data_IF_585657145409
#
_entry.id   IF_585657145409
#
_cell.length_a   1.000
_cell.length_b   1.000
_cell.length_c   1.000
_cell.angle_alpha   90.00
_cell.angle_beta   90.00
_cell.angle_gamma   90.00
#
_symmetry.space_group_name_H-M   'P 1'
#
loop_
_entity.id
_entity.type
_entity.pdbx_description
1 polymer ?
#
# COMPACT_ATOMS: atom_id res chain seq x y z
N UNK A 1 -13.66 11.33 -29.60
CA UNK A 1 -12.93 11.25 -27.75
C UNK A 1 -11.61 11.45 -27.54
N UNK A 2 -10.86 11.75 -26.25
CA UNK A 2 -9.80 11.84 -26.04
C UNK A 2 -9.07 10.62 -25.56
N UNK A 3 -7.64 10.22 -26.02
CA UNK A 3 -6.88 8.40 -25.93
C UNK A 3 -5.76 8.99 -25.54
N UNK A 4 -5.50 7.90 -24.93
CA UNK A 4 -3.56 8.15 -24.80
C UNK A 4 -2.74 6.84 -25.35
N UNK A 5 -3.64 5.59 -25.76
CA UNK A 5 -3.30 4.44 -26.45
C UNK A 5 -3.56 4.79 -28.21
N UNK A 6 -2.48 5.00 -28.45
CA UNK A 6 -2.71 4.69 -30.45
C UNK A 6 -3.60 3.45 -30.73
N UNK A 7 -3.29 2.51 -29.65
CA UNK A 7 -4.02 0.82 -30.35
C UNK A 7 -5.60 1.19 -30.12
N UNK A 8 -6.29 2.09 -29.36
CA UNK A 8 -7.15 2.61 -29.32
C UNK A 8 -7.89 3.07 -30.10
N UNK A 9 -7.33 3.93 -30.53
CA UNK A 9 -8.01 5.36 -31.80
C UNK A 9 -9.13 4.83 -32.72
N UNK A 10 -9.91 5.28 -32.44
CA UNK A 10 -10.77 5.35 -33.81
C UNK A 10 -11.35 6.03 -34.80
N UNK A 11 -11.67 6.33 -35.86
CA UNK A 11 -11.95 7.54 -36.48
C UNK A 11 -12.45 8.78 -35.96
N UNK A 12 -11.97 10.13 -35.98
CA UNK A 12 -12.17 11.30 -35.44
C UNK A 12 -12.06 11.74 -33.61
N UNK A 13 -11.17 9.93 -33.49
CA UNK A 13 -10.41 10.24 -31.77
C UNK A 13 -9.40 11.44 -31.96
N UNK A 14 -9.48 11.88 -30.41
CA UNK A 14 -8.25 12.77 -30.81
C UNK A 14 -6.90 12.05 -29.56
N UNK A 15 -5.66 12.22 -30.24
CA UNK A 15 -4.59 11.25 -29.38
C UNK A 15 -3.52 12.16 -28.64
N UNK A 16 -3.66 12.15 -27.46
CA UNK A 16 -2.50 12.70 -26.32
C UNK A 16 -1.22 11.56 -26.55
N UNK A 17 -0.53 12.30 -26.59
CA UNK A 17 1.15 11.62 -26.42
C UNK A 17 1.59 11.66 -25.26
N UNK A 18 1.41 10.93 -24.44
CA UNK A 18 2.11 11.21 -22.75
C UNK A 18 3.77 10.10 -23.40
N UNK A 19 4.53 11.18 -22.21
CA UNK A 19 5.80 10.67 -21.77
C UNK A 19 5.41 9.63 -21.02
N UNK A 20 5.96 8.49 -20.84
CA UNK A 20 5.96 7.16 -20.49
C UNK A 20 7.59 7.21 -19.53
N UNK A 21 7.58 6.33 -18.71
CA UNK A 21 8.89 5.31 -18.08
C UNK A 21 9.94 5.07 -19.27
N UNK A 22 8.96 4.23 -19.99
CA UNK A 22 9.57 3.50 -21.00
C UNK A 22 9.25 3.46 -22.15
N UNK A 23 8.19 3.76 -22.92
CA UNK A 23 8.17 4.40 -23.89
C UNK A 23 7.45 5.95 -23.43
N UNK A 24 7.75 6.75 -24.99
CA UNK A 24 7.35 7.97 -25.15
C UNK A 24 6.14 8.22 -25.99
N UNK A 25 5.15 8.24 -25.53
CA UNK A 25 3.94 8.41 -26.74
C UNK A 25 3.72 9.18 -27.72
N UNK A 26 4.81 10.01 -28.27
CA UNK A 26 5.22 10.83 -29.21
C UNK A 26 6.11 9.67 -30.24
N UNK A 27 6.41 8.85 -30.11
CA UNK A 27 7.14 7.68 -30.82
C UNK A 27 5.79 6.94 -31.57
N UNK A 28 4.36 7.50 -30.88
CA UNK A 28 3.34 6.71 -31.90
C UNK A 28 2.24 7.43 -32.07
N UNK A 29 2.54 9.00 -32.61
CA UNK A 29 1.51 10.08 -33.21
C UNK A 29 1.44 9.06 -34.62
N UNK A 30 2.03 9.31 -35.30
CA UNK A 30 1.75 8.53 -36.56
C UNK A 30 0.95 7.24 -36.89
N UNK A 31 1.24 6.34 -35.76
CA UNK A 31 0.23 5.24 -35.87
C UNK A 31 -0.85 5.64 -35.65
N UNK A 32 -1.25 6.03 -34.67
CA UNK A 32 -1.79 7.26 -34.21
C UNK A 32 -3.05 7.72 -35.27
N UNK A 33 -2.26 8.87 -36.05
CA UNK A 33 -3.01 9.17 -37.25
C UNK A 33 -3.17 8.05 -38.14
N UNK A 34 -2.95 6.90 -38.39
CA UNK A 34 -3.20 5.86 -39.47
C UNK A 34 -4.57 5.39 -39.19
N UNK A 35 -4.32 5.52 -37.91
CA UNK A 35 -5.29 4.62 -37.40
C UNK A 35 -7.36 5.15 -36.90
N UNK A 36 -7.01 6.92 -37.45
CA UNK A 36 -7.76 7.80 -37.97
C UNK A 36 -7.85 9.19 -36.60
N UNK A 37 -7.48 9.18 -36.09
CA UNK A 37 -6.92 10.30 -34.82
C UNK A 37 -7.25 11.64 -35.69
N UNK A 38 -7.92 12.52 -35.24
CA UNK A 38 -8.33 13.67 -35.95
C UNK A 38 -7.46 15.11 -35.87
N UNK A 39 -6.92 14.52 -34.28
CA UNK A 39 -6.61 15.38 -33.82
C UNK A 39 -5.17 15.26 -32.67
N UNK A 40 -4.36 15.80 -32.78
CA UNK A 40 -3.10 15.22 -31.95
C UNK A 40 -3.01 15.93 -30.82
N UNK A 41 -2.45 16.30 -29.70
CA UNK A 41 -2.11 16.68 -28.46
C UNK A 41 -0.63 16.34 -28.21
N UNK A 42 0.58 17.01 -28.48
CA UNK A 42 2.10 16.57 -28.25
C UNK A 42 3.06 17.60 -27.46
N UNK A 43 3.61 17.94 -27.03
CA UNK A 43 4.96 18.88 -26.70
C UNK A 43 5.71 19.22 -28.15
N UNK A 44 5.87 18.31 -29.15
CA UNK A 44 6.98 18.83 -30.20
C UNK A 44 6.09 18.22 -31.56
N UNK A 45 6.59 18.77 -32.72
CA UNK A 45 6.40 18.46 -33.82
C UNK A 45 5.13 19.17 -34.66
N UNK A 46 4.76 18.94 -35.94
CA UNK A 46 3.80 18.88 -36.68
C UNK A 46 3.02 18.00 -37.56
N UNK A 47 1.82 17.44 -37.74
CA UNK A 47 1.48 16.80 -38.07
C UNK A 47 0.30 16.69 -38.99
N UNK A 48 -0.58 16.12 -40.35
CA UNK A 48 -0.94 15.98 -41.28
C UNK A 48 -2.31 16.56 -40.54
N UNK A 49 -2.72 16.59 -39.21
CA UNK A 49 -3.40 16.61 -38.67
C UNK A 49 -4.09 18.04 -37.92
N UNK A 50 -5.26 18.27 -37.30
CA UNK A 50 -5.01 19.09 -36.53
C UNK A 50 -4.31 19.09 -35.31
N UNK A 51 -2.90 19.96 -35.11
CA UNK A 51 -2.16 19.83 -33.76
C UNK A 51 -1.92 20.54 -33.21
N UNK A 52 -2.59 20.29 -31.70
CA UNK A 52 -2.16 21.13 -30.30
C UNK A 52 -1.06 20.86 -29.96
N UNK A 53 -0.05 21.91 -29.49
CA UNK A 53 1.25 21.70 -29.23
C UNK A 53 1.13 22.27 -27.45
N UNK A 54 1.51 21.58 -26.32
CA UNK A 54 1.34 22.09 -24.91
C UNK A 54 2.75 22.09 -24.50
N UNK A 55 2.93 22.68 -23.45
CA UNK A 55 4.12 22.35 -22.62
C UNK A 55 4.74 21.27 -22.13
N UNK A 56 3.58 20.50 -21.70
CA UNK A 56 3.52 19.14 -20.92
C UNK A 56 2.24 18.59 -21.09
N UNK A 57 2.54 17.58 -21.64
CA UNK A 57 1.32 16.69 -22.12
C UNK A 57 0.10 15.68 -20.97
N UNK A 58 1.19 15.90 -19.85
CA UNK A 58 0.28 15.14 -18.76
C UNK A 58 0.15 16.15 -17.44
N UNK A 59 0.48 17.26 -17.42
CA UNK A 59 -0.52 18.46 -16.79
C UNK A 59 -2.11 18.86 -18.11
N UNK A 60 -1.71 18.82 -18.85
CA UNK A 60 -2.96 19.11 -19.91
C UNK A 60 -3.91 18.13 -19.43
N UNK A 61 -3.58 16.51 -19.55
CA UNK A 61 -4.48 15.53 -19.70
C UNK A 61 -5.38 15.89 -18.29
N UNK A 62 -4.43 16.32 -17.24
CA UNK A 62 -5.17 16.07 -15.37
C UNK A 62 -5.73 17.40 -15.64
N UNK A 63 -5.47 18.76 -16.24
CA UNK A 63 -6.61 19.64 -16.34
C UNK A 63 -7.85 19.63 -17.01
N UNK A 64 -7.19 18.57 -18.32
CA UNK A 64 -8.54 18.31 -19.09
C UNK A 64 -9.46 17.55 -18.57
N UNK A 65 -9.29 16.65 -17.72
CA UNK A 65 -10.04 15.37 -17.05
C UNK A 65 -10.70 16.03 -15.98
N UNK A 66 -10.02 17.39 -14.94
CA UNK A 66 -10.40 17.52 -13.83
C UNK A 66 -11.68 18.70 -14.35
N UNK A 67 -11.34 19.27 -15.23
CA UNK A 67 -12.71 20.29 -15.90
C UNK A 67 -13.94 19.44 -16.55
N UNK A 68 -13.57 18.25 -17.38
CA UNK A 68 -14.59 17.68 -18.32
C UNK A 68 -15.19 17.05 -17.32
N UNK A 69 -14.79 16.19 -16.17
CA UNK A 69 -15.54 15.33 -14.42
C UNK A 69 -15.79 16.09 -13.28
N UNK A 70 -15.59 17.42 -13.71
CA UNK A 70 -15.42 18.50 -12.53
C UNK A 70 -16.50 17.84 -11.74
N UNK A 71 -18.07 18.07 -11.97
CA UNK A 71 -19.61 17.43 -11.98
C UNK A 71 -19.59 16.25 -10.18
N UNK A 72 -18.59 14.99 -11.25
CA UNK A 72 -18.23 13.85 -10.82
C UNK A 72 -17.53 14.25 -9.15
N UNK A 73 -16.11 14.60 -9.90
CA UNK A 73 -15.21 15.24 -8.63
C UNK A 73 -15.66 15.75 -7.29
N UNK A 74 -16.51 16.37 -7.98
CA UNK A 74 -17.00 17.88 -6.63
C UNK A 74 -18.06 16.67 -5.82
N UNK A 75 -18.81 15.56 -6.32
CA UNK A 75 -19.48 14.74 -5.67
C UNK A 75 -18.68 14.33 -4.13
N UNK A 76 -17.17 13.82 -4.40
CA UNK A 76 -16.69 12.90 -3.61
C UNK A 76 -15.50 13.96 -2.67
N UNK A 77 -15.71 13.03 -1.47
CA UNK A 77 -14.61 13.04 -0.61
C UNK A 77 -13.27 12.32 -0.69
N UNK A 78 -12.09 12.84 -1.07
CA UNK A 78 -11.59 12.06 -1.08
C UNK A 78 -10.09 11.71 0.14
N UNK A 79 -9.53 10.68 0.27
CA UNK A 79 -8.65 10.81 1.34
C UNK A 79 -7.58 9.60 0.80
N UNK A 80 -6.01 10.52 0.60
CA UNK A 80 -5.02 10.06 -0.08
C UNK A 80 -4.03 9.52 1.36
N UNK A 81 -3.64 8.53 1.37
CA UNK A 81 -2.75 7.87 2.29
C UNK A 81 -1.20 7.56 1.61
N UNK A 82 -0.27 7.98 2.52
CA UNK A 82 0.87 7.85 1.72
C UNK A 82 1.89 7.69 2.76
N UNK A 83 3.05 6.99 2.39
CA UNK A 83 4.59 6.37 3.39
C UNK A 83 4.70 5.72 3.14
N UNK A 84 6.12 4.62 3.83
CA UNK A 84 6.67 3.35 3.24
C UNK A 84 5.63 2.57 3.84
N UNK A 85 5.46 2.09 4.55
CA UNK A 85 4.50 1.21 5.16
C UNK A 85 3.59 1.46 5.79
N UNK A 86 2.48 0.34 6.17
CA UNK A 86 1.37 0.98 6.55
C UNK A 86 0.05 1.53 5.56
N UNK A 87 -0.07 1.90 4.57
CA UNK A 87 -0.56 2.68 3.63
C UNK A 87 -1.95 1.83 3.22
N UNK A 88 -1.75 0.37 2.63
CA UNK A 88 -2.52 -0.32 2.28
C UNK A 88 -3.72 -0.63 3.57
N UNK A 89 -3.30 -0.93 4.69
CA UNK A 89 -3.75 -1.28 6.05
C UNK A 89 -4.45 -0.46 6.60
N UNK A 90 -4.15 0.86 6.48
CA UNK A 90 -4.67 2.36 7.03
C UNK A 90 -5.89 2.36 5.99
N UNK A 91 -5.64 2.82 4.51
CA UNK A 91 -6.58 3.02 3.76
C UNK A 91 -7.90 1.72 3.39
N UNK A 92 -7.46 0.17 3.73
CA UNK A 92 -8.44 -0.30 3.92
C UNK A 92 -9.34 -0.59 5.20
N UNK A 93 -8.75 -0.21 6.49
CA UNK A 93 -9.44 0.11 7.30
C UNK A 93 -10.33 1.49 7.56
N UNK A 94 -9.70 2.50 6.72
CA UNK A 94 -11.07 3.74 6.40
C UNK A 94 -11.97 2.82 5.69
N UNK A 95 -11.63 2.32 4.73
CA UNK A 95 -12.79 1.90 3.71
C UNK A 95 -13.85 0.99 4.59
N UNK A 96 -13.18 0.25 5.25
CA UNK A 96 -14.14 -0.86 6.43
C UNK A 96 -15.27 -0.10 7.12
N UNK A 97 -14.57 0.99 7.73
CA UNK A 97 -14.87 1.59 9.01
C UNK A 97 -16.21 2.86 8.46
N UNK A 98 -15.54 3.63 7.02
CA UNK A 98 -16.86 4.77 6.55
C UNK A 98 -18.19 3.86 6.12
N UNK A 99 -18.11 2.41 5.66
CA UNK A 99 -18.94 1.97 5.17
C UNK A 99 -19.74 0.81 6.03
N UNK A 100 -19.41 0.90 7.31
CA UNK A 100 -19.39 0.52 8.83
C UNK A 100 -20.76 1.69 9.38
N UNK A 101 -20.01 3.03 8.93
CA UNK A 101 -20.86 4.24 9.14
C UNK A 101 -21.98 4.33 8.65
N UNK A 102 -22.63 3.66 7.28
CA UNK A 102 -23.17 4.03 6.68
C UNK A 102 -22.75 5.01 5.21
N UNK A 103 -21.50 5.34 4.88
CA UNK A 103 -20.68 5.92 4.47
C UNK A 103 -20.38 5.52 3.37
N UNK A 104 -21.02 5.59 1.98
CA UNK A 104 -20.52 4.81 0.64
C UNK A 104 -19.31 5.24 0.15
N UNK A 105 -18.33 4.08 0.31
CA UNK A 105 -17.13 4.30 0.38
C UNK A 105 -16.34 3.23 -0.36
N UNK A 106 -15.05 4.08 -1.78
CA UNK A 106 -14.21 3.10 -2.66
C UNK A 106 -13.17 2.87 -1.95
N UNK A 107 -12.42 1.62 -2.30
CA UNK A 107 -11.00 1.92 -2.37
C UNK A 107 -10.27 1.37 -3.39
N UNK A 108 -9.12 1.97 -3.42
CA UNK A 108 -8.14 2.15 -4.82
C UNK A 108 -6.32 1.73 -3.86
N UNK A 109 -5.78 0.55 -4.13
CA UNK A 109 -5.07 0.42 -3.72
C UNK A 109 -4.07 -0.79 -4.07
N UNK A 110 -3.22 -1.37 -3.24
CA UNK A 110 -2.58 -2.69 -3.88
C UNK A 110 -3.19 -3.73 -3.53
N UNK A 111 -4.20 -3.72 -2.78
CA UNK A 111 -5.21 -5.66 -2.78
C UNK A 111 -6.27 -4.91 -4.10
N UNK A 112 -6.46 -3.79 -5.24
CA UNK A 112 -7.07 -3.85 -5.90
C UNK A 112 -8.40 -2.52 -5.85
N UNK A 113 -9.10 -2.39 -6.68
CA UNK A 113 -9.91 -1.49 -6.29
C UNK A 113 -11.95 -2.11 -6.44
N UNK A 114 -11.57 -1.54 -4.69
CA UNK A 114 -13.27 -2.18 -4.38
C UNK A 114 -14.26 -1.16 -3.91
N UNK A 115 -15.57 -1.56 -4.57
CA UNK A 115 -16.91 -0.88 -4.62
C UNK A 115 -17.46 -1.76 -4.27
N UNK A 116 -18.22 -1.59 -3.47
CA UNK A 116 -19.29 -2.50 -3.13
C UNK A 116 -19.07 -4.11 -2.83
N UNK A 117 -19.28 -4.96 -3.35
CA UNK A 117 -18.66 -6.11 -2.81
C UNK A 117 -18.13 -6.52 -4.38
N UNK A 118 -17.93 -5.58 -5.20
CA UNK A 118 -16.45 -6.07 -5.90
C UNK A 118 -15.47 -5.79 -5.64
N UNK A 119 -14.47 -6.24 -6.53
CA UNK A 119 -13.33 -6.49 -6.58
C UNK A 119 -12.84 -6.24 -7.91
N UNK A 120 -11.90 -5.02 -8.39
CA UNK A 120 -10.73 -5.79 -9.55
C UNK A 120 -9.69 -5.32 -9.13
N UNK A 121 -8.90 -6.41 -9.84
CA UNK A 121 -7.04 -6.13 -9.68
C UNK A 121 -6.39 -4.97 -10.64
N UNK A 122 -5.64 -4.16 -9.88
CA UNK A 122 -4.98 -3.27 -10.24
C UNK A 122 -3.23 -3.42 -10.69
N UNK A 123 -3.13 -3.44 -11.59
CA UNK A 123 -1.52 -3.33 -12.00
C UNK A 123 -0.71 -2.42 -11.18
N UNK A 124 -1.00 -1.47 -10.76
CA UNK A 124 -0.63 -0.27 -9.96
C UNK A 124 -1.01 0.50 -8.48
N UNK A 125 -0.33 0.19 -7.17
CA UNK A 125 -0.47 0.91 -6.50
C UNK A 125 -1.85 1.73 -6.44
N UNK A 126 -1.59 2.83 -7.21
CA UNK A 126 -1.67 4.24 -7.95
C UNK A 126 -1.84 4.21 -9.83
N UNK A 127 -2.93 3.62 -9.99
CA UNK A 127 -3.38 3.98 -11.19
C UNK A 127 -2.70 4.90 -11.92
N UNK A 128 -2.57 5.09 -13.37
CA UNK A 128 -2.60 6.38 -13.77
C UNK A 128 -3.62 7.76 -14.42
N UNK A 129 -3.31 8.56 -14.63
CA UNK A 129 -4.89 9.18 -14.82
C UNK A 129 -5.85 9.04 -15.44
N UNK A 130 -5.98 8.12 -16.43
CA UNK A 130 -6.96 7.71 -17.53
C UNK A 130 -8.04 6.60 -16.68
N UNK A 131 -7.23 5.40 -16.06
CA UNK A 131 -7.17 4.36 -15.47
C UNK A 131 -8.21 4.83 -14.05
N UNK A 132 -7.70 5.94 -13.23
CA UNK A 132 -8.03 6.71 -11.94
C UNK A 132 -9.75 7.24 -12.52
N UNK A 133 -9.79 8.19 -13.69
CA UNK A 133 -10.71 8.91 -13.88
C UNK A 133 -12.04 7.57 -14.43
N UNK A 134 -11.83 6.72 -15.18
CA UNK A 134 -12.56 5.52 -15.32
C UNK A 134 -13.12 4.84 -13.72
N UNK A 135 -12.44 4.63 -13.06
CA UNK A 135 -12.81 4.47 -11.70
C UNK A 135 -14.23 5.15 -10.88
N UNK A 136 -13.25 6.62 -10.73
CA UNK A 136 -14.43 7.42 -10.46
C UNK A 136 -15.39 7.77 -10.96
N UNK A 137 -15.54 7.80 -12.20
CA UNK A 137 -16.73 7.23 -13.35
C UNK A 137 -17.45 6.08 -12.84
N UNK A 138 -17.29 4.93 -12.49
CA UNK A 138 -17.80 3.50 -12.18
C UNK A 138 -18.31 4.03 -10.33
N UNK A 139 -17.50 5.15 -9.65
CA UNK A 139 -17.91 5.45 -8.81
C UNK A 139 -19.05 6.19 -8.19
N UNK A 140 -18.94 7.12 -9.23
CA UNK A 140 -20.06 8.01 -9.48
C UNK A 140 -21.36 7.35 -9.94
N UNK A 141 -21.28 6.60 -10.62
CA UNK A 141 -22.75 5.49 -11.02
C UNK A 141 -23.13 5.07 -10.39
N UNK A 142 -22.24 4.42 -9.18
CA UNK A 142 -22.27 3.45 -7.63
C UNK A 142 -23.31 4.36 -6.86
N UNK A 143 -23.26 5.85 -7.09
CA UNK A 143 -23.27 6.84 -6.08
C UNK A 143 -22.08 6.62 -4.50
N UNK A 144 -21.10 6.34 -4.85
CA UNK A 144 -19.61 6.33 -3.94
C UNK A 144 -19.66 8.22 -3.39
N UNK A 145 -19.54 7.89 -2.25
CA UNK A 145 -19.39 9.38 -1.26
C UNK A 145 -17.79 9.90 -1.29
N UNK A 146 -17.02 8.39 -0.52
CA UNK A 146 -16.19 8.80 -0.55
C UNK A 146 -14.99 7.96 -0.86
N UNK A 147 -13.97 8.25 -1.96
CA UNK A 147 -12.60 7.20 -2.34
C UNK A 147 -11.55 7.71 -1.59
N UNK A 148 -10.92 6.34 -1.06
CA UNK A 148 -10.14 6.33 -0.67
C UNK A 148 -8.65 5.33 -1.13
N UNK A 149 -7.68 6.35 -1.40
CA UNK A 149 -6.56 5.76 -2.09
C UNK A 149 -5.44 5.96 -1.49
N UNK A 150 -4.14 4.83 -2.02
CA UNK A 150 -3.12 4.67 -1.67
C UNK A 150 -2.37 5.46 -2.69
N UNK A 151 -1.72 6.49 -2.13
CA UNK A 151 -0.97 7.23 -2.67
C UNK A 151 0.49 7.02 -2.67
N UNK A 152 1.41 6.36 -3.71
CA UNK A 152 2.90 5.90 -3.40
C UNK A 152 3.63 6.66 -3.89
N UNK A 153 4.72 6.95 -3.91
CA UNK A 153 5.96 8.00 -4.59
C UNK A 153 6.41 8.02 -5.68
N UNK A 154 5.89 6.76 -6.18
CA UNK A 154 6.10 6.69 -7.46
C UNK A 154 4.87 7.28 -8.08
N UNK A 155 3.62 7.40 -7.91
CA UNK A 155 2.52 8.01 -8.70
C UNK A 155 2.85 9.60 -8.35
N UNK A 156 3.15 10.08 -7.32
CA UNK A 156 3.81 11.28 -7.38
C UNK A 156 4.59 12.03 -8.17
N UNK A 157 5.56 11.65 -8.73
CA UNK A 157 6.63 11.74 -8.95
C UNK A 157 6.16 11.22 -10.15
N UNK A 158 5.17 10.68 -10.72
CA UNK A 158 5.14 10.31 -12.22
C UNK A 158 3.67 11.09 -12.42
N UNK A 159 2.83 11.32 -11.64
CA UNK A 159 1.81 12.99 -11.83
C UNK A 159 0.44 12.21 -11.93
N UNK A 160 0.83 10.84 -11.48
CA UNK A 160 -0.37 10.33 -11.81
C UNK A 160 -2.03 10.58 -10.79
N UNK A 161 -1.92 11.01 -10.02
CA UNK A 161 -2.74 12.19 -9.36
C UNK A 161 -2.61 13.58 -8.96
N UNK A 162 -2.46 13.97 -10.76
CA UNK A 162 -1.92 15.62 -10.86
C UNK A 162 -3.19 16.31 -10.61
N UNK A 163 -3.41 17.51 -10.30
CA UNK A 163 -4.66 18.47 -9.84
C UNK A 163 -5.85 17.52 -9.08
N UNK A 164 -5.69 16.27 -8.25
CA UNK A 164 -6.55 15.82 -7.61
C UNK A 164 -6.49 16.64 -6.22
N UNK A 165 -7.08 17.00 -5.42
CA UNK A 165 -7.29 18.21 -4.34
C UNK A 165 -8.22 16.94 -2.82
N UNK A 166 -7.15 16.78 -2.24
CA UNK A 166 -7.60 15.30 -1.10
C UNK A 166 -8.49 16.97 0.29
N UNK A 167 -9.45 15.96 0.60
CA UNK A 167 -10.08 16.46 2.01
C UNK A 167 -9.46 16.18 3.07
N UNK A 168 -8.68 14.58 3.44
CA UNK A 168 -7.74 14.16 4.14
C UNK A 168 -6.43 13.35 3.51
N UNK A 169 -5.40 13.76 3.77
CA UNK A 169 -4.35 13.03 3.44
C UNK A 169 -3.59 12.74 4.64
N UNK A 170 -3.20 11.48 5.18
CA UNK A 170 -2.16 11.11 6.04
C UNK A 170 -0.92 10.62 5.89
N UNK A 171 0.17 10.67 6.42
CA UNK A 171 1.57 10.30 6.56
C UNK A 171 1.75 9.25 7.56
N UNK A 172 2.09 7.89 7.59
CA UNK A 172 2.49 6.45 8.15
C UNK A 172 3.48 6.81 8.84
N UNK A 173 4.46 6.45 8.02
CA UNK A 173 5.99 6.22 7.99
C UNK A 173 6.65 6.82 7.17
N UNK A 174 8.12 7.24 7.24
CA UNK A 174 9.23 6.58 6.27
C UNK A 174 10.46 6.04 6.28
N UNK A 175 10.55 4.92 5.90
CA UNK A 175 12.05 4.03 5.77
C UNK A 175 12.72 3.81 4.58
N UNK A 176 13.48 3.35 4.46
CA UNK A 176 14.34 3.58 3.19
C UNK A 176 13.75 2.28 2.51
N UNK A 177 13.07 2.45 1.40
CA UNK A 177 12.87 1.63 0.53
C UNK A 177 12.54 2.50 -1.02
N UNK A 178 12.95 2.01 -2.11
CA UNK A 178 12.63 2.60 -3.49
C UNK A 178 13.91 3.90 -3.70
N UNK A 179 14.92 3.70 -3.40
CA UNK A 179 16.47 4.16 -3.93
C UNK A 179 16.85 4.13 -5.21
N UNK A 180 16.37 3.03 -5.81
CA UNK A 180 16.79 2.68 -6.99
C UNK A 180 15.61 3.31 -8.14
N UNK A 181 14.61 4.18 -7.32
CA UNK A 181 14.02 5.04 -8.63
C UNK A 181 14.24 6.14 -7.99
N UNK A 182 13.89 6.57 -6.81
CA UNK A 182 14.51 8.17 -6.64
C UNK A 182 15.81 8.94 -6.53
N UNK A 183 16.54 7.83 -6.27
CA UNK A 183 17.96 8.10 -6.24
C UNK A 183 18.87 8.30 -5.32
N UNK A 184 17.96 9.10 -4.23
CA UNK A 184 17.79 9.80 -2.61
C UNK A 184 16.94 9.51 -2.24
N UNK A 185 16.90 9.60 -0.31
CA UNK A 185 16.21 9.71 0.12
C UNK A 185 15.79 10.53 0.75
N UNK A 186 16.09 12.06 0.20
CA UNK A 186 15.73 13.54 -0.02
C UNK A 186 14.26 13.24 -0.81
N UNK A 187 14.57 12.45 -2.08
CA UNK A 187 13.95 12.86 -3.45
C UNK A 187 12.61 11.95 -2.78
N UNK A 188 13.05 11.23 -2.07
CA UNK A 188 11.87 9.86 -2.11
C UNK A 188 10.79 10.71 -0.49
N UNK A 189 11.58 11.12 0.19
CA UNK A 189 11.01 11.97 1.15
C UNK A 189 10.15 13.21 0.28
N UNK A 190 10.41 13.67 -0.54
CA UNK A 190 9.81 15.45 -1.16
C UNK A 190 8.61 15.08 -2.40
N UNK A 191 9.08 13.40 -2.66
CA UNK A 191 8.03 12.94 -3.65
C UNK A 191 6.87 12.81 -2.66
N UNK A 192 6.70 12.32 -1.52
CA UNK A 192 5.75 11.78 -0.37
C UNK A 192 5.18 13.29 -0.17
N UNK A 193 5.99 14.33 0.03
CA UNK A 193 5.42 15.61 0.55
C UNK A 193 4.17 16.53 -0.46
N UNK A 194 4.80 15.80 -1.57
CA UNK A 194 4.09 16.37 -2.53
C UNK A 194 2.79 16.03 -2.94
N UNK A 195 1.98 14.98 -1.80
CA UNK A 195 0.45 14.67 -1.35
C UNK A 195 -0.11 15.69 -0.47
N UNK A 196 0.74 16.54 0.40
CA UNK A 196 0.65 17.14 1.63
C UNK A 196 0.23 18.71 0.92
N UNK A 197 0.67 19.10 -0.47
CA UNK A 197 0.34 20.00 -1.08
C UNK A 197 -0.65 20.28 -2.01
N UNK A 198 -1.69 19.29 -1.74
CA UNK A 198 -2.91 18.66 -2.72
C UNK A 198 -3.76 19.02 -1.57
N UNK A 199 -3.52 18.88 -0.23
CA UNK A 199 -4.88 19.31 0.43
C UNK A 199 -5.50 20.36 0.20
N UNK A 200 -6.69 20.29 0.34
CA UNK A 200 -8.08 21.37 0.43
C UNK A 200 -7.72 22.80 1.21
N UNK A 201 -8.15 23.48 1.11
CA UNK A 201 -7.86 24.48 2.25
C UNK A 201 -8.60 24.64 3.54
N UNK A 202 -9.93 23.72 3.28
CA UNK A 202 -10.34 23.08 4.39
C UNK A 202 -10.20 21.83 5.00
N UNK A 203 -8.91 20.94 4.28
CA UNK A 203 -8.62 19.56 4.32
C UNK A 203 -7.73 19.52 5.69
N UNK A 204 -7.79 18.42 5.67
CA UNK A 204 -7.06 17.49 7.44
C UNK A 204 -5.69 17.03 6.65
N UNK A 205 -4.32 17.10 7.26
CA UNK A 205 -3.13 16.69 7.40
C UNK A 205 -3.08 15.74 8.39
N UNK A 206 -2.94 14.44 8.17
CA UNK A 206 -2.66 13.50 9.67
C UNK A 206 -1.73 13.08 9.77
N UNK A 207 -0.85 13.38 10.60
CA UNK A 207 0.84 13.25 10.52
C UNK A 207 1.08 11.71 12.29
N UNK A 208 1.89 11.18 11.71
CA UNK A 208 2.91 10.45 12.43
C UNK A 208 3.58 10.77 13.05
N UNK A 209 3.76 11.70 14.32
CA UNK A 209 5.10 12.23 14.92
C UNK A 209 5.95 11.67 15.58
N UNK A 210 5.61 10.18 15.73
CA UNK A 210 6.87 9.31 16.37
C UNK A 210 7.67 8.85 15.20
N UNK A 211 6.99 9.18 14.53
CA UNK A 211 8.42 9.21 12.81
C UNK A 211 9.23 10.18 12.91
N UNK A 212 10.84 9.88 12.78
CA UNK A 212 11.58 10.86 12.56
C UNK A 212 11.52 11.76 11.77
N UNK A 213 10.66 11.36 10.98
CA UNK A 213 10.24 12.90 9.41
C UNK A 213 8.80 13.15 9.83
N UNK A 214 8.27 12.71 10.93
CA UNK A 214 6.79 13.36 10.92
C UNK A 214 7.09 14.71 10.83
N UNK A 215 8.17 15.74 11.20
CA UNK A 215 7.76 16.99 11.18
C UNK A 215 8.07 17.48 10.18
N UNK A 216 8.28 16.70 9.13
CA UNK A 216 8.56 17.36 7.93
C UNK A 216 7.26 17.33 7.36
N UNK A 217 6.19 16.91 7.64
CA UNK A 217 5.14 17.10 6.90
C UNK A 217 3.62 18.04 7.47
N UNK A 218 4.42 18.59 8.42
CA UNK A 218 3.58 19.42 9.15
C UNK A 218 4.09 21.06 8.28
N UNK A 219 2.71 21.08 7.51
CA UNK A 219 2.54 22.19 6.64
C UNK A 219 2.24 23.14 7.35
N UNK A 220 2.54 24.54 7.42
CA UNK A 220 1.61 25.62 7.36
C UNK A 220 0.15 25.83 7.02
N UNK A 221 0.09 25.68 5.63
CA UNK A 221 -1.40 25.34 5.38
C UNK A 221 -1.76 24.73 5.35
N UNK A 222 -1.76 23.87 6.42
CA UNK A 222 -2.90 22.49 6.42
C UNK A 222 -3.16 22.15 7.90
N UNK A 223 -4.35 22.27 7.74
CA UNK A 223 -5.02 21.67 8.86
C UNK A 223 -4.59 20.73 9.76
N UNK A 224 -3.34 20.53 10.30
CA UNK A 224 -2.75 19.16 10.84
C UNK A 224 -3.09 18.82 12.19
N UNK A 225 -3.40 17.51 11.93
CA UNK A 225 -3.45 16.32 12.88
C UNK A 225 -2.71 15.68 13.34
N UNK A 226 -1.92 15.73 14.46
CA UNK A 226 -1.02 14.48 15.18
C UNK A 226 -1.23 13.91 15.64
N UNK A 227 -0.81 12.37 15.57
CA UNK A 227 -1.34 11.14 16.46
C UNK A 227 0.30 10.51 16.63
N UNK A 228 0.64 9.81 17.70
CA UNK A 228 1.58 8.76 18.26
C UNK A 228 1.31 8.95 19.42
N UNK A 229 2.88 7.96 20.19
CA UNK A 229 3.07 8.25 21.39
C UNK A 229 3.42 9.02 22.24
N UNK A 230 4.44 9.78 21.47
CA UNK A 230 5.18 11.12 22.00
C UNK A 230 3.56 12.41 21.68
N UNK A 231 3.46 13.61 22.78
CA UNK A 231 2.72 14.39 22.58
C UNK A 231 2.12 14.47 21.34
N UNK A 232 0.85 14.52 20.75
CA UNK A 232 -0.13 14.59 19.50
C UNK A 232 -1.65 15.04 20.27
N UNK A 233 -2.19 15.26 19.14
CA UNK A 233 -3.55 15.49 19.09
C UNK A 233 -4.46 14.65 19.10
N UNK A 234 -4.03 13.24 18.57
CA UNK A 234 -4.79 11.76 19.18
C UNK A 234 -3.14 11.44 19.72
N UNK A 235 -3.16 11.26 21.52
CA UNK A 235 -2.00 10.77 22.01
C UNK A 235 -2.42 9.38 22.60
N UNK A 236 -1.44 8.22 22.31
CA UNK A 236 -1.83 6.50 22.92
C UNK A 236 -0.78 7.02 23.88
N UNK A 237 -1.38 6.39 25.20
CA UNK A 237 -0.50 6.82 26.78
C UNK A 237 -0.48 5.60 27.23
N UNK A 238 -1.16 4.59 26.82
CA UNK A 238 -0.64 2.97 27.20
C UNK A 238 -1.16 2.29 26.23
N UNK A 239 -0.25 0.74 25.98
CA UNK A 239 -0.89 -0.42 25.36
C UNK A 239 -0.41 -1.50 25.75
N UNK A 240 -1.05 -2.74 25.63
CA UNK A 240 -1.10 -4.54 25.87
C UNK A 240 -1.32 -4.94 24.64
N UNK A 241 -0.23 -5.59 24.02
CA UNK A 241 -0.35 -6.18 22.82
C UNK A 241 -0.44 -7.58 23.24
N UNK A 242 -1.85 -8.66 22.40
CA UNK A 242 -1.96 -9.48 22.54
C UNK A 242 -2.11 -10.46 21.31
N UNK A 243 -2.05 -11.57 21.10
CA UNK A 243 -1.98 -12.29 19.66
C UNK A 243 -3.57 -12.17 18.90
N UNK A 244 -4.14 -11.63 19.52
CA UNK A 244 -5.21 -11.77 18.84
C UNK A 244 -6.23 -10.72 18.71
N UNK A 245 -5.76 -9.16 19.69
CA UNK A 245 -6.12 -8.45 19.85
C UNK A 245 -4.97 -7.06 20.58
N UNK A 246 -5.30 -5.73 20.20
CA UNK A 246 -4.28 -4.52 20.65
C UNK A 246 -5.26 -4.18 21.42
N UNK A 247 -4.77 -3.70 23.14
CA UNK A 247 -5.99 -2.67 24.09
C UNK A 247 -4.66 -1.39 24.01
N UNK A 248 -5.40 -0.48 24.39
CA UNK A 248 -4.77 1.32 24.55
C UNK A 248 -5.54 2.13 24.95
N UNK A 249 -4.96 2.82 25.40
CA UNK A 249 -5.86 4.16 26.21
C UNK A 249 -5.43 5.24 25.32
N UNK A 250 -6.29 5.89 24.18
CA UNK A 250 -6.23 6.74 23.55
C UNK A 250 -6.37 8.42 24.38
N UNK A 251 -6.07 9.30 24.13
CA UNK A 251 -6.09 10.70 24.78
C UNK A 251 -6.13 11.98 23.41
N UNK A 252 -7.48 12.59 23.43
CA UNK A 252 -8.02 13.17 22.44
C UNK A 252 -8.05 14.71 23.56
N UNK A 253 -8.07 15.21 23.15
CA UNK A 253 -7.87 16.88 24.25
C UNK A 253 -7.81 16.41 25.66
N UNK A 254 -9.11 16.36 26.10
CA UNK A 254 -9.35 16.57 27.53
C UNK A 254 -10.54 14.94 27.79
N UNK A 255 -10.30 14.14 27.07
CA UNK A 255 -10.67 12.99 26.76
C UNK A 255 -10.03 11.90 26.76
N UNK A 256 -10.25 10.85 27.55
CA UNK A 256 -9.60 9.19 27.47
C UNK A 256 -10.62 8.37 26.96
N UNK A 257 -10.05 7.64 25.68
CA UNK A 257 -10.38 6.09 25.56
C UNK A 257 -10.06 4.99 25.57
N UNK A 258 -10.60 4.41 26.44
CA UNK A 258 -9.80 2.90 26.16
C UNK A 258 -10.30 2.01 25.09
N UNK A 259 -9.54 1.85 24.28
CA UNK A 259 -9.60 0.99 23.02
C UNK A 259 -9.63 -0.50 23.45
N UNK A 260 -10.06 -1.24 23.02
CA UNK A 260 -9.62 -2.76 22.37
C UNK A 260 -9.93 -3.26 20.63
N UNK A 261 -8.59 -3.17 20.01
CA UNK A 261 -8.77 -2.99 18.93
C UNK A 261 -8.66 -4.83 18.24
N UNK A 262 -9.45 -5.34 17.62
CA UNK A 262 -9.55 -7.05 17.67
C UNK A 262 -8.20 -6.95 16.25
N UNK A 263 -7.36 -6.62 16.23
CA UNK A 263 -6.33 -6.36 15.14
C UNK A 263 -4.97 -6.18 16.20
N UNK A 264 -3.90 -7.22 16.13
CA UNK A 264 -2.91 -7.23 17.01
C UNK A 264 -1.59 -6.12 16.18
N UNK A 265 -0.88 -6.31 16.96
CA UNK A 265 0.71 -5.35 16.43
C UNK A 265 0.12 -4.19 16.15
N UNK A 266 1.33 -3.57 17.23
CA UNK A 266 1.57 -1.64 17.75
C UNK A 266 1.66 -0.98 16.06
N UNK A 267 2.13 -1.92 15.50
CA UNK A 267 1.81 -0.72 13.54
C UNK A 267 0.17 -0.74 13.51
N UNK A 268 -0.50 -1.94 13.94
CA UNK A 268 -1.65 -2.32 13.43
C UNK A 268 -2.51 -0.99 14.55
N UNK A 269 -2.00 -0.81 15.86
CA UNK A 269 -2.77 0.41 16.57
C UNK A 269 -2.66 2.23 15.74
N UNK A 270 -1.44 2.22 15.04
CA UNK A 270 -1.30 3.58 14.49
C UNK A 270 -2.20 3.56 12.84
N UNK A 271 -2.23 2.24 12.26
CA UNK A 271 -2.91 2.25 11.13
C UNK A 271 -4.54 2.79 11.34
N UNK A 272 -5.06 1.90 12.79
CA UNK A 272 -6.05 2.12 12.52
C UNK A 272 -6.43 3.44 13.83
N UNK A 273 -5.20 4.55 13.69
CA UNK A 273 -5.43 5.92 14.62
C UNK A 273 -5.45 6.39 12.95
N UNK A 274 -4.71 6.33 11.71
CA UNK A 274 -5.29 7.15 10.69
C UNK A 274 -6.64 6.82 10.38
N UNK A 275 -7.29 5.66 10.51
CA UNK A 275 -8.95 5.43 10.34
C UNK A 275 -9.50 5.81 10.84
N UNK A 276 -9.72 5.98 12.17
CA UNK A 276 -10.51 7.07 13.36
C UNK A 276 -10.26 8.44 13.11
N UNK A 277 -8.94 8.92 12.97
CA UNK A 277 -9.01 10.34 12.65
C UNK A 277 -9.32 10.81 11.50
N UNK A 278 -9.42 9.74 10.28
CA UNK A 278 -10.18 10.36 9.09
C UNK A 278 -11.85 10.41 9.46
N UNK A 279 -12.01 9.56 10.03
CA UNK A 279 -13.57 9.21 9.78
C UNK A 279 -14.20 10.63 10.53
N UNK A 280 -13.26 11.01 11.84
CA UNK A 280 -13.64 12.11 12.47
C UNK A 280 -13.57 13.76 11.85
N UNK A 281 -12.18 13.18 10.78
CA UNK A 281 -12.23 14.70 10.09
C UNK A 281 -13.53 14.58 8.81
N UNK A 282 -13.99 13.70 8.74
CA UNK A 282 -15.74 13.63 7.89
C UNK A 282 -16.62 14.10 8.73
N UNK A 283 -16.52 14.26 10.09
CA UNK A 283 -17.69 14.38 10.68
C UNK A 283 -18.30 13.79 11.94
N UNK A 284 -17.74 12.35 12.01
CA UNK A 284 -18.28 11.22 12.63
C UNK A 284 -17.81 11.62 14.23
N UNK A 285 -18.61 11.57 15.21
CA UNK A 285 -17.99 11.24 16.81
C UNK A 285 -17.25 10.25 17.42
N UNK A 286 -16.16 10.16 17.57
CA UNK A 286 -15.24 9.31 18.20
C UNK A 286 -16.16 7.87 18.78
N UNK A 287 -16.86 8.46 19.29
CA UNK A 287 -17.79 6.98 20.57
C UNK A 287 -18.56 5.83 19.18
N UNK A 288 -19.31 7.06 18.00
CA UNK A 288 -19.66 6.30 16.92
C UNK A 288 -18.66 5.43 16.23
N UNK A 289 -17.65 6.26 15.95
CA UNK A 289 -16.22 4.89 15.17
C UNK A 289 -16.30 4.05 16.33
N UNK A 290 -15.98 4.19 17.29
CA UNK A 290 -15.44 2.97 17.98
C UNK A 290 -16.62 2.11 18.43
N UNK A 291 -17.54 1.94 18.21
CA UNK A 291 -18.85 1.10 18.41
C UNK A 291 -18.51 0.59 16.74
N UNK A 292 -17.88 0.79 15.87
CA UNK A 292 -17.99 -0.02 14.94
C UNK A 292 -16.37 -0.82 14.89
N UNK A 293 -15.42 -0.89 15.45
CA UNK A 293 -14.35 -1.00 15.76
C UNK A 293 -14.50 -2.60 15.49
N UNK A 294 -15.43 -3.83 16.33
CA UNK A 294 -15.30 -4.77 16.31
C UNK A 294 -15.80 -5.96 14.99
N UNK A 295 -15.88 -4.71 13.81
CA UNK A 295 -16.26 -5.17 12.40
C UNK A 295 -15.37 -4.93 11.58
N UNK A 296 -14.28 -4.78 11.85
CA UNK A 296 -13.23 -4.52 11.06
C UNK A 296 -11.76 -5.67 11.30
N UNK A 297 -10.92 -5.61 9.87
CA UNK A 297 -10.19 -6.77 10.13
C UNK A 297 -9.07 -6.32 9.00
N UNK A 298 -7.98 -6.81 9.13
CA UNK A 298 -6.94 -6.35 8.00
C UNK A 298 -7.39 -6.94 7.13
N UNK A 299 -6.61 -6.62 6.11
CA UNK A 299 -6.67 -7.12 4.73
C UNK A 299 -5.88 -8.35 4.39
N UNK A 300 -6.39 -8.82 3.24
CA UNK A 300 -5.80 -10.26 3.25
C UNK A 300 -4.07 -10.36 2.83
N UNK A 301 -3.52 -10.80 3.74
CA UNK A 301 -1.90 -11.10 3.58
C UNK A 301 -1.46 -9.73 4.05
N UNK A 302 -2.22 -8.75 5.01
CA UNK A 302 -1.32 -8.23 6.06
C UNK A 302 -1.65 -8.82 7.82
N UNK A 303 -0.82 -8.70 8.30
CA UNK A 303 -0.72 -9.69 9.72
C UNK A 303 -2.16 -10.62 9.37
N UNK A 304 -2.38 -11.53 8.44
CA UNK A 304 -3.78 -12.46 8.21
C UNK A 304 -3.23 -13.65 9.11
N UNK A 305 -4.45 -13.76 10.48
CA UNK A 305 -3.78 -14.82 11.23
C UNK A 305 -5.00 -15.63 10.91
N UNK A 306 -4.02 -17.03 11.09
CA UNK A 306 -4.71 -18.53 11.40
C UNK A 306 -4.49 -19.36 12.26
N UNK A 307 -5.72 -19.74 13.10
CA UNK A 307 -5.37 -20.34 14.21
C UNK A 307 -5.34 -21.83 13.95
N UNK A 308 -3.96 -22.19 14.24
CA UNK A 308 -4.02 -23.94 14.16
C UNK A 308 -3.55 -24.77 15.59
N UNK A 309 -4.26 -25.14 16.02
CA UNK A 309 -4.23 -25.79 17.50
C UNK A 309 -4.22 -24.77 18.14
N UNK A 310 -3.28 -25.17 19.37
CA UNK A 310 -2.50 -23.96 20.32
C UNK A 310 -1.85 -22.77 19.75
N UNK A 311 -1.64 -23.07 18.48
CA UNK A 311 -0.54 -22.01 17.68
C UNK A 311 -1.56 -21.20 17.01
N UNK A 312 -0.24 -20.31 16.43
CA UNK A 312 -0.93 -19.11 15.35
C UNK A 312 0.32 -19.30 14.31
N UNK A 313 -0.26 -19.08 13.16
CA UNK A 313 0.13 -18.81 11.91
C UNK A 313 -0.66 -17.58 11.02
N UNK A 314 0.65 -16.48 10.81
CA UNK A 314 0.56 -15.68 9.97
C UNK A 314 0.80 -15.34 8.84
N UNK A 315 0.33 -14.87 7.88
CA UNK A 315 0.72 -14.77 6.58
C UNK A 315 0.65 -13.08 6.30
N UNK A 316 1.65 -12.35 6.16
CA UNK A 316 2.38 -10.98 5.91
C UNK A 316 2.76 -11.00 4.44
N UNK A 317 2.62 -9.40 4.24
CA UNK A 317 3.52 -8.97 2.98
C UNK A 317 4.81 -8.30 3.55
N UNK A 318 5.53 -8.13 4.88
CA UNK A 318 6.79 -7.88 5.19
C UNK A 318 7.56 -8.21 4.03
N UNK A 319 8.32 -7.65 3.22
CA UNK A 319 9.37 -7.56 2.16
C UNK A 319 9.75 -6.39 2.14
N UNK A 320 10.23 -5.99 3.48
CA UNK A 320 11.70 -5.13 3.25
C UNK A 320 12.16 -5.14 4.79
N UNK A 321 13.24 -4.43 4.77
CA UNK A 321 14.46 -4.98 6.01
C UNK A 321 13.12 -4.05 7.64
N UNK A 322 12.81 -3.32 7.50
CA UNK A 322 11.83 -2.74 8.34
C UNK A 322 10.45 -3.00 8.80
N UNK A 323 10.01 -3.54 7.28
CA UNK A 323 8.22 -4.55 7.83
C UNK A 323 9.00 -5.47 8.62
N UNK A 324 9.71 -6.26 7.60
CA UNK A 324 9.81 -7.81 8.73
C UNK A 324 10.94 -7.83 10.47
N UNK A 325 11.58 -6.57 10.63
CA UNK A 325 11.78 -6.17 12.00
C UNK A 325 10.56 -5.98 12.65
N UNK A 326 9.28 -4.68 12.11
CA UNK A 326 8.62 -4.49 12.98
C UNK A 326 8.05 -5.39 13.61
N UNK A 327 7.51 -6.58 11.98
CA UNK A 327 6.23 -7.81 12.60
C UNK A 327 7.35 -8.88 13.24
N UNK A 328 8.05 -8.89 13.66
CA UNK A 328 9.40 -9.85 14.26
C UNK A 328 9.17 -9.54 15.89
N UNK A 329 9.43 -7.80 16.09
CA UNK A 329 9.41 -7.10 17.32
C UNK A 329 8.24 -7.16 17.96
N UNK A 330 6.99 -6.75 17.14
CA UNK A 330 5.65 -7.22 17.17
C UNK A 330 5.19 -8.56 18.27
N UNK A 331 5.86 -9.64 17.01
CA UNK A 331 5.31 -11.19 17.74
C UNK A 331 5.95 -10.86 18.76
N UNK A 332 7.79 -10.93 19.01
CA UNK A 332 8.00 -11.04 20.40
C UNK A 332 7.27 -10.62 21.41
N UNK A 333 6.90 -9.42 21.56
CA UNK A 333 6.31 -8.88 22.35
C UNK A 333 5.39 -9.07 23.29
N UNK A 334 4.65 -10.50 22.93
CA UNK A 334 3.61 -11.25 23.15
C UNK A 334 3.68 -12.75 22.94
N UNK A 335 4.88 -13.06 22.75
CA UNK A 335 4.54 -14.56 22.51
C UNK A 335 4.82 -15.51 23.50
N UNK A 336 4.19 -15.96 23.30
CA UNK A 336 4.32 -17.57 24.85
C UNK A 336 5.33 -18.70 24.42
N UNK A 337 5.40 -18.76 23.32
CA UNK A 337 6.27 -20.05 22.34
C UNK A 337 7.25 -19.56 21.75
N UNK A 338 7.58 -20.17 20.72
CA UNK A 338 8.87 -19.98 19.68
C UNK A 338 8.39 -19.35 18.44
N UNK A 339 9.28 -18.56 18.14
CA UNK A 339 8.93 -17.90 16.85
C UNK A 339 9.44 -18.74 15.81
N UNK A 340 8.86 -18.98 14.14
CA UNK A 340 9.41 -19.58 13.57
C UNK A 340 8.60 -18.78 12.29
N UNK A 341 9.99 -17.95 11.04
CA UNK A 341 10.18 -17.44 10.21
C UNK A 341 10.21 -18.13 8.75
N UNK A 342 9.37 -18.14 7.73
CA UNK A 342 9.50 -18.51 6.53
C UNK A 342 9.47 -17.13 5.53
N UNK A 343 10.66 -16.84 4.57
CA UNK A 343 10.98 -15.90 3.94
C UNK A 343 11.77 -16.00 2.60
N UNK A 344 11.52 -15.37 1.48
CA UNK A 344 12.19 -15.22 0.68
C UNK A 344 12.40 -13.79 -0.02
N UNK A 345 13.06 -13.55 -0.95
CA UNK A 345 13.47 -12.11 -1.55
C UNK A 345 13.06 -12.35 -3.12
N UNK A 346 12.42 -11.18 -3.64
CA UNK A 346 12.27 -11.22 -5.18
C UNK A 346 13.28 -11.01 -5.67
N UNK A 347 13.40 -11.62 -7.26
CA UNK A 347 14.12 -11.15 -8.23
C UNK A 347 13.95 -10.13 -8.76
N UNK A 348 14.96 -10.16 -9.40
CA UNK A 348 15.22 -8.44 -10.32
C UNK A 348 14.50 -7.25 -9.73
N UNK A 349 15.25 -7.42 -8.22
CA UNK A 349 14.63 -6.40 -6.85
C UNK A 349 16.33 -5.79 -6.59
N UNK A 350 16.26 -4.97 -5.88
CA UNK A 350 17.00 -4.39 -4.80
C UNK A 350 17.91 -5.46 -3.90
N UNK A 351 19.20 -5.67 -4.03
CA UNK A 351 19.61 -7.04 -4.02
C UNK A 351 20.39 -6.58 -2.48
N UNK A 352 20.75 -5.16 -2.25
CA UNK A 352 21.35 -5.15 -1.05
C UNK A 352 20.40 -5.05 0.36
N UNK A 353 19.13 -5.54 0.28
CA UNK A 353 18.11 -5.69 1.22
C UNK A 353 18.47 -6.81 1.71
N UNK A 354 18.26 -7.77 1.17
CA UNK A 354 19.01 -10.07 0.96
C UNK A 354 19.30 -9.88 2.62
N UNK A 355 20.85 -9.70 2.25
CA UNK A 355 21.33 -9.87 3.72
C UNK A 355 21.35 -9.15 4.54
N UNK A 356 20.38 -8.04 4.54
CA UNK A 356 19.60 -7.41 5.75
C UNK A 356 18.53 -8.57 6.16
N UNK A 357 17.94 -8.46 5.16
CA UNK A 357 16.45 -9.21 5.69
C UNK A 357 16.71 -10.58 6.82
N UNK A 358 17.66 -11.63 5.86
CA UNK A 358 18.09 -12.55 6.25
C UNK A 358 18.51 -12.49 7.54
N UNK A 359 19.35 -11.59 8.31
CA UNK A 359 20.21 -10.90 9.39
C UNK A 359 18.96 -10.71 10.61
N UNK A 360 18.26 -9.74 9.85
CA UNK A 360 16.93 -9.74 10.50
C UNK A 360 16.63 -10.68 11.29
N UNK A 361 16.13 -11.87 10.05
CA UNK A 361 15.04 -13.48 10.67
C UNK A 361 15.57 -14.25 11.40
N UNK A 362 16.91 -14.35 11.30
CA UNK A 362 17.59 -14.94 12.25
C UNK A 362 17.97 -14.53 13.16
N UNK A 363 17.91 -13.15 13.98
CA UNK A 363 18.18 -12.55 14.91
C UNK A 363 17.05 -12.60 15.65
N UNK A 364 15.85 -12.76 15.67
CA UNK A 364 14.56 -12.05 15.81
C UNK A 364 13.37 -13.79 16.05
N UNK A 365 14.24 -14.48 15.27
CA UNK A 365 13.51 -16.03 15.02
C UNK A 365 14.28 -17.01 15.62
N UNK A 366 13.01 -18.14 16.32
CA UNK A 366 14.27 -19.31 16.76
C UNK A 366 14.45 -20.32 15.46
N UNK A 367 13.75 -20.07 14.78
CA UNK A 367 14.42 -20.87 13.23
C UNK A 367 13.65 -20.20 11.92
N UNK A 368 14.45 -20.32 10.86
CA UNK A 368 13.97 -19.76 10.02
C UNK A 368 14.33 -20.55 8.67
N UNK A 369 13.51 -20.43 8.13
CA UNK A 369 13.51 -21.27 6.17
C UNK A 369 12.76 -20.51 5.69
N UNK A 370 14.81 -20.43 4.53
CA UNK A 370 14.50 -19.31 3.52
C UNK A 370 14.26 -20.26 2.25
N UNK A 371 13.59 -19.67 1.67
CA UNK A 371 12.67 -20.04 0.55
C UNK A 371 12.37 -18.94 -1.05
N UNK A 372 11.61 -19.53 -2.01
CA UNK A 372 11.36 -18.57 -2.94
C UNK A 372 10.42 -17.75 -2.64
N UNK A 373 10.33 -16.90 -3.02
CA UNK A 373 9.01 -15.56 -3.36
C UNK A 373 9.00 -15.42 -4.74
N UNK A 374 9.42 -14.52 -5.61
CA UNK A 374 9.77 -14.72 -6.96
C UNK A 374 10.49 -14.04 -7.41
N UNK A 375 11.22 -15.70 -7.77
CA UNK A 375 12.75 -15.68 -8.18
C UNK A 375 12.98 -14.45 -9.87
N UNK A 376 11.72 -14.47 -10.67
CA UNK A 376 11.41 -14.04 -11.99
C UNK A 376 12.48 -14.61 -12.62
N UNK A 377 13.57 -13.92 -13.30
CA UNK A 377 14.54 -14.16 -14.31
C UNK A 377 16.06 -14.30 -13.57
N UNK A 378 15.82 -13.73 -12.11
CA UNK A 378 17.36 -14.63 -11.54
C UNK A 378 17.30 -15.50 -11.17
N UNK A 379 18.69 -16.05 -10.78
CA UNK A 379 18.85 -17.63 -10.52
C UNK A 379 18.42 -17.59 -8.87
N UNK A 380 17.81 -18.32 -8.54
CA UNK A 380 16.90 -19.25 -7.31
C UNK A 380 17.98 -18.96 -6.16
N UNK A 381 19.40 -19.54 -7.05
CA UNK A 381 20.92 -19.76 -5.86
C UNK A 381 20.94 -18.62 -5.11
N UNK A 382 21.59 -17.33 -6.11
CA UNK A 382 22.16 -16.63 -6.53
C UNK A 382 21.57 -15.96 -5.20
N UNK A 383 19.67 -15.64 -5.34
CA UNK A 383 18.74 -14.95 -4.10
C UNK A 383 18.93 -15.44 -2.76
N UNK A 384 19.56 -17.13 -2.58
CA UNK A 384 19.88 -17.38 -1.69
C UNK A 384 20.98 -17.00 -1.02
N UNK A 385 22.28 -17.04 -1.79
CA UNK A 385 23.20 -16.80 -1.62
C UNK A 385 23.48 -15.33 -1.03
N UNK A 386 22.80 -14.65 -2.04
CA UNK A 386 23.25 -12.89 -1.28
C UNK A 386 22.24 -12.85 0.10
N UNK A 387 20.83 -13.37 0.73
CA UNK A 387 20.22 -13.43 1.73
C UNK A 387 20.86 -14.16 2.51
N UNK A 388 21.98 -15.18 3.03
CA UNK A 388 22.80 -15.85 3.76
C UNK A 388 24.77 -15.31 3.91
N UNK A 389 24.49 -14.74 3.14
CA UNK A 389 26.70 -14.14 2.56
C UNK A 389 27.25 -13.74 4.37
N UNK A 390 26.08 -13.13 4.72
CA UNK A 390 27.22 -12.57 6.08
C UNK A 390 26.00 -13.14 7.29
N UNK A 391 25.35 -14.58 7.39
CA UNK A 391 24.91 -14.51 8.72
C UNK A 391 25.82 -15.87 9.41
N UNK A 392 26.21 -15.28 10.44
CA UNK A 392 26.94 -16.13 11.64
C UNK A 392 25.77 -16.75 12.48
N UNK A 393 25.34 -17.07 12.39
CA UNK A 393 23.82 -17.97 13.07
C UNK A 393 23.84 -19.07 12.15
N UNK A 394 23.36 -20.44 12.89
CA UNK A 394 23.17 -21.55 12.37
C UNK A 394 21.60 -22.14 12.56
N UNK A 395 20.69 -21.18 12.82
CA UNK A 395 19.52 -21.61 12.84
C UNK A 395 18.41 -21.63 11.84
N UNK A 396 18.67 -21.58 10.68
CA UNK A 396 18.02 -21.87 9.18
C UNK A 396 18.42 -23.39 8.74
N UNK A 397 17.63 -23.33 7.57
CA UNK A 397 17.62 -23.91 6.11
C UNK A 397 17.06 -23.48 5.04
N UNK A 398 17.46 -24.05 4.00
CA UNK A 398 16.97 -22.99 3.13
C UNK A 398 16.17 -24.43 2.03
N UNK A 399 15.05 -24.10 1.83
CA UNK A 399 13.92 -24.88 0.74
C UNK A 399 13.38 -24.49 -0.23
N UNK A 400 13.66 -24.58 -1.36
CA UNK A 400 13.70 -23.28 -2.30
C UNK A 400 11.84 -23.49 -2.82
N UNK A 401 11.44 -24.85 -2.78
CA UNK A 401 10.15 -25.21 -2.82
C UNK A 401 9.21 -24.33 -1.53
N UNK A 402 8.29 -23.32 -2.04
CA UNK A 402 7.65 -22.70 -1.27
C UNK A 402 6.77 -23.47 -0.49
N UNK A 403 5.89 -24.51 -0.96
CA UNK A 403 5.06 -25.28 -0.41
C UNK A 403 6.12 -26.46 0.71
N UNK A 404 6.93 -26.81 0.63
CA UNK A 404 7.55 -27.57 1.10
C UNK A 404 7.96 -26.63 2.04
N UNK A 405 8.13 -25.52 2.18
CA UNK A 405 8.74 -24.41 3.07
C UNK A 405 7.74 -24.28 4.54
N UNK A 406 6.47 -24.43 3.83
CA UNK A 406 5.38 -24.46 4.52
C UNK A 406 5.49 -25.38 5.33
N UNK A 407 5.11 -26.66 4.47
CA UNK A 407 4.80 -27.92 4.94
C UNK A 407 5.73 -28.30 6.19
N UNK A 408 7.33 -27.55 5.72
CA UNK A 408 8.38 -27.72 7.02
C UNK A 408 7.90 -27.43 8.25
N UNK A 409 7.41 -25.67 7.76
CA UNK A 409 7.67 -24.94 8.69
C UNK A 409 5.82 -25.49 10.47
N UNK A 410 4.95 -25.91 9.76
CA UNK A 410 4.00 -26.58 10.35
C UNK A 410 4.25 -27.41 10.73
N UNK A 411 5.15 -28.38 10.55
CA UNK A 411 5.46 -29.34 10.98
C UNK A 411 6.67 -29.54 12.48
N UNK A 412 7.40 -27.76 12.55
CA UNK A 412 8.06 -27.61 13.37
C UNK A 412 7.32 -27.58 15.00
N UNK A 413 6.32 -26.73 14.57
CA UNK A 413 5.01 -25.95 15.92
C UNK A 413 4.82 -26.69 16.66
N UNK A 414 4.84 -26.77 17.86
CA UNK A 414 4.62 -26.95 19.28
C UNK A 414 3.60 -26.54 19.65
N UNK A 415 3.93 -25.99 21.08
CA UNK A 415 2.40 -25.47 21.96
C UNK A 415 2.48 -24.26 21.92
N UNK A 416 2.12 -23.38 21.45
CA UNK A 416 1.94 -22.16 22.04
C UNK A 416 3.10 -21.39 21.13
N UNK A 417 3.68 -22.11 19.74
CA UNK A 417 4.48 -21.07 18.76
C UNK A 417 3.82 -20.49 17.66
N UNK A 418 4.68 -19.72 17.38
CA UNK A 418 4.44 -18.68 15.87
C UNK A 418 5.03 -18.97 14.86
N UNK A 419 4.10 -19.30 13.80
CA UNK A 419 4.77 -19.26 12.20
C UNK A 419 4.57 -17.99 11.36
N UNK A 420 5.63 -17.07 11.27
CA UNK A 420 5.52 -16.38 10.40
C UNK A 420 5.65 -16.75 9.12
N UNK A 421 4.82 -16.53 8.03
CA UNK A 421 4.93 -16.51 6.64
C UNK A 421 5.06 -15.40 5.76
N UNK A 422 6.24 -14.63 5.54
CA UNK A 422 6.55 -13.76 5.06
C UNK A 422 6.64 -13.59 3.68
N UNK A 423 6.76 -11.91 2.89
CA UNK A 423 7.21 -11.68 1.64
C UNK A 423 6.21 -11.73 1.25
N UNK A 424 5.12 -12.23 0.47
CA UNK A 424 3.87 -12.25 -0.57
C UNK A 424 2.67 -12.16 0.02
N UNK A 425 2.58 -12.06 1.20
CA UNK A 425 1.41 -11.90 2.09
C UNK A 425 -0.30 -11.94 1.00
N UNK A 426 -0.51 -11.04 0.37
CA UNK A 426 -1.97 -11.25 -0.38
C UNK A 426 -1.71 -11.40 -2.18
N UNK A 427 -0.17 -11.78 -2.40
CA UNK A 427 -0.11 -12.29 -4.07
C UNK A 427 -0.51 -13.57 -3.73
N UNK A 428 -1.32 -13.93 -4.50
CA UNK A 428 -1.93 -15.52 -5.36
C UNK A 428 -1.26 -16.14 -6.44
N UNK A 429 -0.16 -15.49 -6.26
CA UNK A 429 1.05 -16.06 -7.75
C UNK A 429 2.36 -16.40 -7.26
N UNK A 430 2.90 -16.96 -8.25
CA UNK A 430 4.36 -17.05 -8.00
C UNK A 430 5.64 -16.68 -9.47
N UNK A 431 5.91 -16.14 -9.53
CA UNK A 431 6.27 -15.98 -11.18
C UNK A 431 8.27 -16.40 -10.57
N UNK A 432 8.26 -17.40 -12.11
CA UNK A 432 9.71 -18.38 -12.10
C UNK A 432 10.01 -18.16 -13.66
N UNK A 433 10.84 -17.53 -13.87
CA UNK A 433 11.21 -16.95 -15.52
C UNK A 433 10.19 -15.69 -15.91
N UNK A 434 9.36 -16.28 -16.37
CA UNK A 434 8.29 -15.85 -17.46
C UNK A 434 7.09 -16.22 -16.97
N UNK A 435 7.18 -17.05 -16.08
CA UNK A 435 5.63 -18.48 -16.18
C UNK A 435 5.29 -17.49 -14.76
N UNK A 436 3.85 -17.34 -14.36
CA UNK A 436 3.08 -16.89 -13.62
C UNK A 436 2.23 -17.72 -13.21
N UNK A 437 1.92 -18.87 -11.99
CA UNK A 437 1.45 -19.61 -11.78
C UNK A 437 0.56 -19.24 -10.51
N UNK A 438 -0.33 -20.00 -10.35
CA UNK A 438 -1.04 -19.50 -8.93
C UNK A 438 -0.13 -20.36 -7.41
N UNK A 439 -0.55 -19.40 -6.44
CA UNK A 439 0.27 -19.94 -5.61
C UNK A 439 0.04 -18.73 -4.16
N UNK A 440 -0.76 -19.37 -3.38
CA UNK A 440 -1.43 -18.43 -1.91
C UNK A 440 -0.80 -19.00 -1.14
N UNK A 441 -0.20 -18.37 -0.22
CA UNK A 441 0.43 -18.64 1.49
C UNK A 441 -0.82 -19.11 2.20
N UNK A 442 -1.71 -18.36 2.43
CA UNK A 442 -2.83 -18.77 2.99
C UNK A 442 -3.93 -19.79 2.55
N UNK A 443 -3.75 -20.15 1.24
CA UNK A 443 -4.46 -21.31 0.64
C UNK A 443 -3.86 -22.68 1.25
N UNK A 444 -2.37 -22.57 0.77
CA UNK A 444 -1.51 -23.98 1.02
C UNK A 444 -1.33 -24.06 2.59
N UNK A 445 -1.32 -23.04 3.65
CA UNK A 445 -1.25 -23.52 4.69
C UNK A 445 -2.72 -24.10 5.32
N UNK A 446 -3.72 -23.60 4.75
CA UNK A 446 -5.05 -24.18 4.63
C UNK A 446 -5.55 -25.60 4.36
N UNK A 447 -5.07 -26.09 3.09
CA UNK A 447 -4.54 -27.03 2.91
C UNK A 447 -3.98 -28.42 3.39
N UNK A 448 -2.78 -28.27 4.32
CA UNK A 448 -1.84 -28.58 5.05
C UNK A 448 -2.17 -28.90 6.13
N UNK A 449 -3.54 -27.84 6.93
CA UNK A 449 -3.87 -28.17 8.28
C UNK A 449 -5.11 -28.78 8.19
N UNK A 450 -5.90 -28.86 7.33
CA UNK A 450 -7.39 -29.63 7.27
C UNK A 450 -7.16 -31.04 7.73
#
# INVERSE_FOLDING_TARGET
MLKTDSRKITKGDTFLALKGVVTDGHDYIEQAILNGASKVICERGSYDVETLIVPDTRVYLAKYLKDTYKKQLDSFKFIGITGTNGKTTSAYLIYQLLNKLGKKTAYIGTIGFYVDDTRRELNNTTPDLMDLYDMFLDCYDKNVEVIVMEVSSHALELGRVLDLEFDVVAFTNLTQDHLDVHGSFENYLNAKQKLFKMVKNDGVAIVNIDDSYGDKFLFESNFNVTYGIKPATYQILDYDLKINKTKFTLKVSNNSYDITLPIPGKYNMYNFLVALISAVSLGYDIEDVLKKIDLIKTPKGRFDIINYNSNVIVVDYAHTPDAVLNILKSVLEYREGKVYTIIGCGGDRDRTKRPIMGDIATTYSNYVIFTNDNPRCEDEKQIMDDIVCNLDRNNYEIIYDRKLAIEKGISLLKEKDILLILGKGHEDYQIIGKEKTHFDDKEVVLEIIK
#
